data_IF_064363037134
#
_entry.id   IF_064363037134
#
_cell.length_a   1.000
_cell.length_b   1.000
_cell.length_c   1.000
_cell.angle_alpha   90.00
_cell.angle_beta   90.00
_cell.angle_gamma   90.00
#
_symmetry.space_group_name_H-M   'P 1'
#
loop_
_entity.id
_entity.type
_entity.pdbx_description
1 polymer ?
#
# COMPACT_ATOMS: atom_id res chain seq x y z
N UNK A 1 15.56 -2.68 -14.53
CA UNK A 1 14.28 -1.80 -13.81
C UNK A 1 13.85 -3.44 -14.24
N UNK A 2 13.78 -4.33 -12.74
CA UNK A 2 13.23 -5.58 -12.84
C UNK A 2 11.62 -5.00 -13.00
N UNK A 3 10.75 -4.25 -12.16
CA UNK A 3 9.63 -4.20 -12.22
C UNK A 3 8.98 -2.72 -12.89
N UNK A 4 8.28 -2.41 -14.17
CA UNK A 4 8.21 -1.33 -14.61
C UNK A 4 6.47 -0.66 -14.25
N UNK A 5 5.62 -1.20 -13.91
CA UNK A 5 4.32 -0.66 -13.49
C UNK A 5 4.34 -1.15 -11.85
N UNK A 6 3.72 -0.81 -10.43
CA UNK A 6 3.97 -1.39 -9.49
C UNK A 6 3.25 -0.89 -9.00
N UNK A 7 2.29 -1.43 -7.50
CA UNK A 7 1.55 -0.77 -6.97
C UNK A 7 1.85 -0.84 -5.57
N UNK A 8 2.32 0.26 -5.16
CA UNK A 8 3.17 0.27 -3.41
C UNK A 8 1.64 0.57 -2.93
N UNK A 9 1.68 -0.19 -1.33
CA UNK A 9 0.68 -0.42 -0.54
C UNK A 9 1.44 0.20 0.93
N UNK A 10 1.08 1.25 1.25
CA UNK A 10 1.13 1.69 2.75
C UNK A 10 0.59 1.90 3.85
N UNK A 11 0.86 1.38 4.98
CA UNK A 11 0.01 1.34 6.08
C UNK A 11 -0.21 3.12 6.82
N UNK A 12 -1.65 3.42 6.74
CA UNK A 12 -1.61 4.88 7.46
C UNK A 12 -0.44 5.00 8.63
N UNK A 13 -0.74 4.12 9.93
CA UNK A 13 0.21 4.26 10.53
C UNK A 13 1.71 4.75 10.54
N UNK A 14 2.47 4.47 9.44
CA UNK A 14 3.54 4.91 8.97
C UNK A 14 3.97 6.14 8.44
N UNK A 15 2.49 6.90 8.56
CA UNK A 15 2.84 8.41 8.00
C UNK A 15 2.76 9.19 9.53
N UNK A 16 2.15 8.30 10.52
CA UNK A 16 2.11 9.06 12.15
C UNK A 16 3.28 9.50 12.72
N UNK A 17 4.28 8.72 12.26
CA UNK A 17 5.87 8.90 13.08
C UNK A 17 5.77 8.25 14.60
N UNK A 18 6.04 9.17 15.28
CA UNK A 18 6.30 9.29 16.90
C UNK A 18 5.30 9.66 17.90
N UNK A 19 4.25 10.72 16.64
CA UNK A 19 3.13 11.01 16.88
C UNK A 19 1.93 10.04 17.94
N UNK A 20 1.64 8.61 17.71
CA UNK A 20 0.55 8.13 17.52
C UNK A 20 -0.28 8.15 16.44
N UNK A 21 -0.38 9.53 16.22
CA UNK A 21 -2.00 10.25 15.34
C UNK A 21 -1.41 11.08 14.13
N UNK A 22 -2.46 11.33 13.16
CA UNK A 22 -2.49 11.92 12.79
C UNK A 22 -0.80 11.72 11.13
N UNK A 23 -0.76 12.88 10.81
CA UNK A 23 0.68 12.93 9.91
C UNK A 23 1.38 13.59 10.47
N UNK A 24 2.51 13.19 10.00
CA UNK A 24 3.44 13.34 10.67
C UNK A 24 4.34 14.11 9.65
N UNK A 25 4.84 15.19 9.15
CA UNK A 25 5.24 16.27 7.94
C UNK A 25 6.44 15.37 7.59
N UNK A 26 7.28 15.37 8.42
CA UNK A 26 8.99 14.66 8.47
C UNK A 26 8.97 13.64 7.54
N UNK A 27 8.23 12.62 8.32
CA UNK A 27 8.22 10.97 7.86
C UNK A 27 7.50 10.90 6.35
N UNK A 28 5.98 12.07 6.38
CA UNK A 28 5.36 12.25 4.90
C UNK A 28 6.47 12.74 4.19
N UNK A 29 7.82 13.45 4.36
CA UNK A 29 8.39 14.17 2.96
C UNK A 29 9.44 13.10 2.97
N UNK A 30 9.98 12.07 3.79
CA UNK A 30 10.64 10.80 3.91
C UNK A 30 9.89 9.66 2.49
N UNK A 31 8.64 9.72 3.00
CA UNK A 31 8.35 8.48 2.17
C UNK A 31 8.03 9.14 0.39
N UNK A 32 7.94 10.68 0.21
CA UNK A 32 7.41 11.13 -0.85
C UNK A 32 8.86 11.11 -1.81
N UNK A 33 10.04 11.46 -1.02
CA UNK A 33 11.62 11.15 -1.44
C UNK A 33 11.86 9.91 -1.96
N UNK A 34 11.55 8.31 -1.24
CA UNK A 34 11.46 7.55 -1.66
C UNK A 34 10.74 6.83 -2.93
N UNK A 35 9.76 7.41 -3.01
CA UNK A 35 8.63 7.42 -4.01
C UNK A 35 9.93 8.23 -5.32
N UNK A 36 9.71 9.30 -5.45
CA UNK A 36 10.40 9.79 -6.12
C UNK A 36 11.69 9.14 -7.00
N UNK A 37 12.41 8.46 -5.82
CA UNK A 37 13.39 7.90 -6.30
C UNK A 37 13.55 6.96 -7.30
N UNK A 38 11.63 6.25 -6.95
CA UNK A 38 11.77 5.25 -8.37
C UNK A 38 10.83 5.97 -9.40
N UNK A 39 9.98 6.98 -9.70
CA UNK A 39 9.54 7.62 -10.43
C UNK A 39 10.65 8.09 -11.04
N UNK A 40 11.59 8.82 -10.98
CA UNK A 40 12.64 9.98 -11.59
C UNK A 40 13.23 8.08 -12.23
N UNK A 41 13.68 6.81 -12.13
CA UNK A 41 14.03 5.84 -12.83
C UNK A 41 13.07 5.48 -14.00
N UNK A 42 11.59 6.01 -14.04
CA UNK A 42 10.55 5.60 -14.81
C UNK A 42 9.88 4.50 -14.90
N UNK A 43 9.65 4.32 -13.34
CA UNK A 43 8.84 3.45 -12.97
C UNK A 43 7.45 4.06 -13.11
N UNK A 44 6.51 3.23 -13.65
CA UNK A 44 4.51 3.31 -13.08
C UNK A 44 4.17 3.46 -11.92
N UNK A 45 4.31 4.06 -11.14
CA UNK A 45 3.79 3.97 -9.39
C UNK A 45 2.30 4.32 -9.07
N UNK A 46 1.83 2.99 -8.94
CA UNK A 46 0.56 3.27 -8.11
C UNK A 46 0.67 3.54 -6.56
N UNK A 47 -0.37 3.98 -5.74
CA UNK A 47 0.06 3.91 -4.50
C UNK A 47 -1.52 3.63 -3.78
N UNK A 48 -1.43 2.52 -2.48
CA UNK A 48 -2.64 2.68 -1.84
C UNK A 48 -1.97 3.06 -0.30
N UNK A 49 -2.80 3.97 0.55
CA UNK A 49 -2.47 3.94 1.51
C UNK A 49 -3.96 3.61 2.52
N UNK A 50 -3.37 2.82 3.74
CA UNK A 50 -4.32 2.86 4.95
C UNK A 50 -4.87 4.36 5.96
N UNK A 51 -5.85 4.04 6.42
CA UNK A 51 -6.22 5.44 7.28
C UNK A 51 -5.84 4.97 8.82
N UNK A 52 -5.30 3.89 9.15
CA UNK A 52 -5.43 3.69 10.67
C UNK A 52 -4.64 5.02 11.19
N UNK A 53 -3.97 5.79 10.97
CA UNK A 53 -3.35 6.74 11.85
C UNK A 53 -4.32 8.14 12.08
N UNK A 54 -5.55 7.66 11.50
CA UNK A 54 -6.73 9.16 11.72
C UNK A 54 -7.94 8.15 11.89
N UNK A 55 -8.18 7.00 11.86
CA UNK A 55 -9.69 6.37 12.42
C UNK A 55 -9.02 4.83 12.00
N UNK A 56 -9.69 4.38 13.25
CA UNK A 56 -9.23 2.57 13.09
C UNK A 56 -11.11 1.85 13.67
N UNK A 57 -11.55 1.36 12.25
CA UNK A 57 -12.98 1.05 12.89
C UNK A 57 -13.56 0.17 13.26
N UNK A 58 -12.35 -0.86 13.82
CA UNK A 58 -12.12 -1.86 14.84
C UNK A 58 -12.91 -1.95 16.05
N UNK A 59 -11.91 -0.53 16.63
CA UNK A 59 -11.53 0.10 17.84
C UNK A 59 -13.10 0.83 18.16
N UNK A 60 -13.65 1.15 17.14
CA UNK A 60 -15.22 2.39 16.85
C UNK A 60 -16.20 1.21 17.09
N UNK A 61 -15.92 0.16 16.68
CA UNK A 61 -16.82 -0.88 16.17
C UNK A 61 -16.85 -1.65 17.85
N UNK A 62 -15.86 -1.73 18.49
CA UNK A 62 -15.86 -1.98 20.32
C UNK A 62 -16.76 -1.08 21.03
N UNK A 63 -16.57 0.30 20.35
CA UNK A 63 -17.33 1.47 21.15
C UNK A 63 -19.07 1.67 20.87
N UNK A 64 -19.59 0.20 19.73
CA UNK A 64 -20.76 -0.11 20.09
C UNK A 64 -21.25 1.38 18.48
N UNK A 65 -20.26 1.52 17.32
CA UNK A 65 -20.13 2.25 16.19
C UNK A 65 -21.00 1.25 15.01
N UNK A 66 -21.97 1.56 14.50
CA UNK A 66 -21.95 0.80 13.46
C UNK A 66 -20.74 0.36 11.93
N UNK A 67 -20.82 -0.71 12.51
CA UNK A 67 -19.65 -1.43 11.00
C UNK A 67 -19.36 -0.36 9.52
N UNK A 68 -20.60 -0.44 9.41
CA UNK A 68 -20.76 0.22 7.53
C UNK A 68 -20.15 1.91 7.79
N UNK A 69 -20.57 2.00 8.93
CA UNK A 69 -20.12 3.73 9.36
C UNK A 69 -18.73 3.75 9.37
N UNK A 70 -18.09 3.41 10.20
CA UNK A 70 -16.82 2.78 10.65
C UNK A 70 -16.50 2.43 9.69
N UNK A 71 -16.36 1.40 8.62
CA UNK A 71 -15.99 1.65 7.22
C UNK A 71 -15.75 2.62 6.22
N UNK A 72 -16.93 3.23 6.57
CA UNK A 72 -17.23 4.64 5.56
C UNK A 72 -15.67 5.66 6.41
N UNK A 73 -16.17 6.02 7.32
CA UNK A 73 -14.81 6.50 8.22
C UNK A 73 -13.16 6.69 7.78
N UNK A 74 -12.58 4.96 8.08
CA UNK A 74 -12.17 4.64 7.59
C UNK A 74 -11.28 4.65 6.26
N UNK A 75 -12.73 5.11 5.19
CA UNK A 75 -12.61 5.30 3.55
C UNK A 75 -11.89 6.39 3.59
N UNK A 76 -13.21 7.69 4.44
CA UNK A 76 -12.46 9.32 4.62
C UNK A 76 -10.75 9.38 4.85
N UNK A 77 -10.59 8.28 6.01
CA UNK A 77 -8.93 8.21 6.79
C UNK A 77 -8.78 8.06 5.46
N UNK A 78 -8.29 7.67 4.67
CA UNK A 78 -7.72 7.00 3.21
C UNK A 78 -7.00 8.12 2.36
N UNK A 79 -8.81 9.14 1.95
CA UNK A 79 -8.24 9.93 1.52
C UNK A 79 -7.94 10.87 2.15
N UNK A 80 -8.12 11.53 3.18
CA UNK A 80 -7.24 12.16 3.52
C UNK A 80 -5.12 11.75 3.59
N UNK A 81 -5.25 10.83 4.14
CA UNK A 81 -4.17 10.50 3.71
C UNK A 81 -3.24 10.61 2.33
N UNK A 82 -3.98 10.18 1.42
CA UNK A 82 -3.91 10.30 0.00
C UNK A 82 -3.32 11.72 -0.64
N UNK A 83 -4.45 12.70 -0.14
CA UNK A 83 -4.25 13.70 -0.52
C UNK A 83 -2.80 14.72 0.10
N UNK A 84 -2.89 14.08 1.25
CA UNK A 84 -1.47 14.52 2.32
C UNK A 84 -0.08 14.06 1.64
N UNK A 85 -0.11 12.73 1.14
CA UNK A 85 1.04 12.25 -0.17
C UNK A 85 1.06 12.48 -1.31
N UNK A 86 0.10 12.94 -2.13
CA UNK A 86 -0.24 13.81 -3.28
C UNK A 86 0.47 15.46 -2.93
N UNK A 87 0.09 15.68 -1.75
CA UNK A 87 0.61 17.34 -1.46
C UNK A 87 2.37 17.41 -1.31
N UNK A 88 2.44 16.27 -0.99
CA UNK A 88 3.88 16.02 -0.73
C UNK A 88 4.68 15.59 -1.93
N UNK A 89 4.05 14.63 -2.60
CA UNK A 89 4.99 14.63 -4.53
C UNK A 89 5.16 15.44 -4.80
N UNK A 90 4.04 16.31 -5.16
CA UNK A 90 3.75 18.03 -6.23
C UNK A 90 4.39 18.56 -5.75
N UNK A 91 4.70 18.60 -4.30
CA UNK A 91 5.80 20.25 -4.09
C UNK A 91 7.16 19.40 -3.95
N UNK A 92 7.70 18.09 -3.93
CA UNK A 92 9.04 17.98 -4.45
C UNK A 92 9.01 17.71 -6.29
N UNK A 93 8.19 18.24 -7.30
CA UNK A 93 8.39 18.29 -8.45
C UNK A 93 7.62 16.66 -9.45
N UNK A 94 6.63 15.70 -8.20
CA UNK A 94 6.46 14.59 -8.84
C UNK A 94 4.81 14.59 -9.45
N UNK A 95 4.78 14.66 -10.80
CA UNK A 95 3.54 15.16 -11.34
C UNK A 95 2.39 13.73 -10.68
N UNK A 96 1.11 14.05 -9.67
CA UNK A 96 0.51 12.76 -9.62
C UNK A 96 -0.96 13.21 -9.76
N UNK A 97 -1.86 12.37 -9.76
CA UNK A 97 -3.23 11.79 -9.73
C UNK A 97 -3.87 11.06 -8.70
N UNK A 98 -4.93 12.05 -7.86
CA UNK A 98 -5.72 11.16 -6.89
C UNK A 98 -7.12 10.74 -7.63
N UNK A 99 -7.34 9.32 -7.21
CA UNK A 99 -8.31 8.98 -7.85
C UNK A 99 -9.39 8.33 -6.39
N UNK A 100 -10.62 8.32 -6.48
CA UNK A 100 -11.25 7.26 -5.49
C UNK A 100 -12.37 6.82 -5.76
N UNK A 101 -12.75 5.43 -4.67
CA UNK A 101 -13.54 4.53 -5.04
C UNK A 101 -15.06 5.05 -4.61
N UNK A 102 -15.09 6.38 -3.88
CA UNK A 102 -16.87 7.28 -3.75
C UNK A 102 -16.63 8.03 -4.89
N UNK A 103 -17.56 8.28 -4.90
CA UNK A 103 -17.28 9.75 -5.44
C UNK A 103 -16.74 11.27 -4.61
N UNK A 104 -16.43 12.00 -5.53
CA UNK A 104 -16.19 13.27 -4.56
C UNK A 104 -15.20 13.94 -5.87
N UNK A 105 -15.71 14.29 -6.67
CA UNK A 105 -15.46 15.15 -8.00
C UNK A 105 -14.63 16.41 -7.60
N UNK A 106 -14.97 17.37 -6.18
CA UNK A 106 -14.52 18.34 -6.02
C UNK A 106 -13.03 17.96 -5.17
N UNK A 107 -12.90 17.02 -4.65
CA UNK A 107 -11.38 16.85 -3.85
C UNK A 107 -10.85 16.63 -4.66
N UNK A 108 -11.26 15.12 -5.74
CA UNK A 108 -10.00 13.98 -6.67
C UNK A 108 -11.53 13.55 -8.00
N UNK A 109 -10.15 12.93 -8.37
CA UNK A 109 -11.01 12.45 -9.73
C UNK A 109 -11.91 10.85 -8.99
N UNK A 110 -12.91 11.07 -9.96
CA UNK A 110 -13.60 9.39 -9.85
C UNK A 110 -12.27 8.15 -10.32
N UNK A 111 -12.57 7.06 -9.72
CA UNK A 111 -12.17 5.75 -10.19
C UNK A 111 -12.39 5.85 -11.49
N UNK A 112 -11.58 5.44 -12.69
CA UNK A 112 -11.58 4.71 -13.66
C UNK A 112 -10.69 4.52 -14.29
N UNK A 113 -10.75 3.04 -14.23
CA UNK A 113 -9.40 2.12 -14.65
C UNK A 113 -8.95 2.22 -16.23
N UNK A 114 -9.41 2.67 -16.90
CA UNK A 114 -8.66 3.30 -18.22
C UNK A 114 -7.67 4.87 -17.92
N UNK A 115 -8.58 5.60 -17.32
CA UNK A 115 -8.33 7.29 -16.86
C UNK A 115 -6.45 6.71 -15.70
N UNK A 116 -6.71 5.85 -14.84
CA UNK A 116 -5.48 5.38 -14.11
C UNK A 116 -4.46 5.14 -14.85
N UNK A 117 -4.78 3.84 -15.69
CA UNK A 117 -3.47 3.36 -16.45
C UNK A 117 -3.42 4.46 -17.52
N UNK A 118 -4.14 5.16 -18.11
CA UNK A 118 -3.21 6.16 -18.98
C UNK A 118 -2.74 7.58 -18.21
N UNK A 119 -2.82 7.34 -17.21
CA UNK A 119 -2.06 8.53 -15.97
C UNK A 119 -0.55 7.66 -15.76
N UNK A 120 -0.64 6.78 -15.58
CA UNK A 120 0.34 5.84 -15.51
C UNK A 120 1.25 5.88 -16.78
N UNK A 121 0.64 5.94 -17.65
CA UNK A 121 1.79 5.60 -19.07
C UNK A 121 1.74 6.50 -19.28
N UNK A 122 1.45 7.78 -18.64
CA UNK A 122 2.15 9.35 -19.17
C UNK A 122 2.87 9.94 -17.95
N UNK A 123 3.31 8.97 -16.99
CA UNK A 123 4.73 8.94 -15.93
C UNK A 123 4.07 9.72 -15.04
N UNK A 124 2.78 10.22 -14.89
CA UNK A 124 2.19 10.15 -13.47
C UNK A 124 1.72 9.15 -12.32
N UNK A 125 2.25 9.78 -10.94
CA UNK A 125 2.06 8.81 -9.81
C UNK A 125 0.31 8.47 -10.02
N UNK A 126 -0.33 7.59 -9.61
CA UNK A 126 -1.44 7.55 -9.44
C UNK A 126 -1.82 7.63 -7.86
N UNK A 127 -2.37 7.72 -6.73
CA UNK A 127 -2.90 7.57 -5.81
C UNK A 127 -4.37 6.85 -5.97
N UNK A 128 -4.67 5.72 -4.88
CA UNK A 128 -5.97 5.43 -5.11
C UNK A 128 -6.28 5.70 -3.65
N UNK A 129 -7.81 6.36 -3.43
CA UNK A 129 -8.27 6.81 -1.97
C UNK A 129 -9.49 5.54 -1.76
N UNK A 130 -10.16 5.71 -0.88
CA UNK A 130 -11.82 5.42 -0.22
C UNK A 130 -11.86 3.72 -0.35
N UNK A 131 -10.86 2.84 -0.23
CA UNK A 131 -10.34 2.02 -0.59
C UNK A 131 -11.20 0.66 -1.73
N UNK A 132 -11.60 0.16 -1.18
CA UNK A 132 -12.74 -0.46 -2.59
C UNK A 132 -14.17 0.23 -2.84
N UNK A 133 -14.20 1.49 -2.41
CA UNK A 133 -15.59 2.08 -2.17
C UNK A 133 -16.39 1.20 -1.40
N UNK A 134 -16.83 0.18 -0.54
CA UNK A 134 -17.50 -0.78 -0.41
C UNK A 134 -17.02 -0.85 1.43
N UNK A 135 -17.44 -1.38 2.37
CA UNK A 135 -18.41 -1.76 3.77
C UNK A 135 -17.38 -3.32 3.87
N UNK A 136 -16.90 -3.49 4.43
CA UNK A 136 -16.22 -5.24 5.04
C UNK A 136 -15.15 -5.20 4.36
N UNK A 137 -14.38 -4.41 3.66
CA UNK A 137 -13.08 -4.73 2.82
C UNK A 137 -11.69 -3.93 3.30
N UNK A 138 -10.96 -4.58 3.76
CA UNK A 138 -9.49 -3.78 4.15
C UNK A 138 -8.57 -2.94 3.08
N UNK A 139 -7.69 -2.41 3.35
CA UNK A 139 -6.78 -1.86 2.44
C UNK A 139 -5.87 -2.77 1.63
N UNK A 140 -5.91 -3.96 2.42
CA UNK A 140 -5.00 -4.64 1.21
C UNK A 140 -5.87 -5.30 0.28
N UNK A 141 -7.20 -5.74 0.40
CA UNK A 141 -8.02 -6.23 -0.48
C UNK A 141 -8.31 -4.75 -1.46
N UNK A 142 -7.98 -3.54 -1.23
CA UNK A 142 -8.50 -2.63 -1.80
C UNK A 142 -7.05 -2.34 -2.91
N UNK A 143 -5.97 -2.47 -2.48
CA UNK A 143 -4.30 -2.53 -2.85
C UNK A 143 -4.48 -3.23 -4.17
N UNK A 144 -4.75 -4.67 -3.70
CA UNK A 144 -5.12 -6.09 -4.56
C UNK A 144 -5.83 -5.62 -5.88
N UNK A 145 -7.11 -5.48 -5.52
CA UNK A 145 -8.17 -5.08 -6.88
C UNK A 145 -7.58 -4.18 -7.54
N UNK A 146 -7.11 -2.83 -7.24
CA UNK A 146 -6.53 -1.97 -8.10
C UNK A 146 -5.20 -2.16 -8.64
N UNK A 147 -4.56 -3.50 -8.17
CA UNK A 147 -3.24 -3.93 -8.95
C UNK A 147 -3.41 -4.47 -10.10
N UNK A 148 -4.58 -5.51 -9.93
CA UNK A 148 -4.84 -6.12 -11.16
C UNK A 148 -5.28 -5.50 -12.19
N UNK A 149 -6.62 -4.72 -11.62
CA UNK A 149 -7.02 -3.66 -12.66
C UNK A 149 -5.67 -2.31 -13.65
N UNK A 150 -4.65 -2.44 -13.02
CA UNK A 150 -4.11 -1.65 -13.90
C UNK A 150 -2.82 -2.18 -14.10
N UNK A 151 -2.62 -3.45 -14.16
CA UNK A 151 -2.19 -4.51 -14.47
C UNK A 151 -0.61 -4.40 -13.79
N UNK A 152 -0.50 -3.99 -12.54
CA UNK A 152 0.54 -3.93 -12.11
C UNK A 152 1.62 -5.29 -11.85
N UNK A 153 2.61 -5.48 -11.99
CA UNK A 153 3.99 -6.25 -12.19
C UNK A 153 3.71 -6.98 -10.65
N UNK A 154 3.63 -6.43 -9.73
CA UNK A 154 3.92 -6.42 -8.29
C UNK A 154 3.59 -6.00 -7.31
N UNK A 155 2.92 -6.26 -6.18
CA UNK A 155 2.55 -5.02 -4.99
C UNK A 155 3.36 -5.65 -4.13
N UNK A 156 4.24 -4.08 -3.75
CA UNK A 156 5.26 -3.89 -2.81
C UNK A 156 4.25 -3.18 -1.20
N UNK A 157 4.73 -4.14 -0.57
CA UNK A 157 3.95 -4.03 0.81
C UNK A 157 4.90 -3.45 1.14
N UNK A 158 4.93 -2.58 1.91
CA UNK A 158 5.87 -1.60 2.46
C UNK A 158 5.24 -1.30 4.36
N UNK A 159 6.10 -1.98 5.03
CA UNK A 159 5.78 -2.33 6.17
C UNK A 159 7.30 -1.69 6.91
N UNK A 160 7.22 -1.96 8.53
CA UNK A 160 7.83 -1.39 9.65
C UNK A 160 8.99 -2.99 9.59
N UNK A 161 8.73 -4.25 9.16
CA UNK A 161 9.64 -4.95 9.15
C UNK A 161 9.88 -5.23 7.90
N UNK A 162 11.27 -5.78 7.40
CA UNK A 162 11.71 -6.28 6.69
C UNK A 162 11.77 -7.65 5.90
N UNK A 163 10.68 -8.03 6.47
CA UNK A 163 9.87 -8.98 5.40
C UNK A 163 8.99 -10.05 6.47
N UNK A 164 9.16 -11.29 5.98
CA UNK A 164 7.96 -12.78 6.23
C UNK A 164 8.97 -13.16 7.28
N UNK A 165 8.53 -13.52 8.50
CA UNK A 165 9.65 -14.32 9.09
C UNK A 165 8.54 -16.04 9.74
N UNK A 166 9.60 -16.68 10.13
CA UNK A 166 8.54 -18.48 10.56
C UNK A 166 8.21 -18.13 12.02
N UNK A 167 8.09 -17.14 12.50
CA UNK A 167 7.57 -17.01 13.72
C UNK A 167 7.76 -15.13 13.89
N UNK A 168 6.98 -14.32 14.70
CA UNK A 168 6.74 -13.06 15.04
C UNK A 168 8.40 -12.91 15.51
N UNK A 169 9.29 -11.93 14.60
CA UNK A 169 10.99 -11.44 15.52
C UNK A 169 10.84 -10.71 16.81
N UNK A 170 9.91 -10.44 17.07
CA UNK A 170 9.94 -9.54 18.37
C UNK A 170 9.95 -10.62 19.82
N UNK A 171 9.25 -11.57 19.36
CA UNK A 171 8.43 -12.49 20.35
C UNK A 171 9.26 -13.73 20.18
N UNK A 172 9.85 -14.05 19.17
CA UNK A 172 10.65 -15.49 18.61
C UNK A 172 12.37 -14.86 18.48
N UNK A 173 13.24 -14.76 19.09
CA UNK A 173 14.79 -14.67 18.37
C UNK A 173 15.03 -16.08 17.63
N UNK A 174 14.67 -16.82 17.39
CA UNK A 174 14.98 -18.21 16.79
C UNK A 174 14.39 -17.86 15.28
N UNK A 175 13.38 -17.06 15.19
CA UNK A 175 12.70 -16.59 14.13
C UNK A 175 13.42 -16.12 12.68
N UNK A 176 13.44 -17.07 11.45
CA UNK A 176 14.30 -16.37 10.37
C UNK A 176 13.49 -15.92 9.46
N UNK A 177 14.29 -15.37 8.63
CA UNK A 177 13.48 -13.92 7.06
C UNK A 177 13.30 -15.36 6.04
N UNK A 178 12.35 -15.33 5.52
CA UNK A 178 11.80 -16.04 4.18
C UNK A 178 12.87 -14.96 3.28
N UNK A 179 13.57 -15.22 1.95
CA UNK A 179 13.64 -14.80 0.39
C UNK A 179 12.54 -14.65 -0.25
N UNK A 180 12.29 -16.07 -0.12
CA UNK A 180 11.00 -16.04 -1.26
C UNK A 180 10.46 -17.21 -0.34
N UNK A 181 8.58 -17.09 -0.54
CA UNK A 181 8.04 -17.90 0.33
C UNK A 181 6.86 -18.05 -1.05
N UNK A 182 6.30 -19.53 -0.94
CA UNK A 182 4.57 -20.00 -2.02
C UNK A 182 3.95 -19.47 -1.24
N UNK A 183 2.72 -18.60 -2.42
CA UNK A 183 1.45 -18.57 -1.98
C UNK A 183 0.94 -19.72 -0.56
N UNK A 184 0.87 -20.99 -1.48
CA UNK A 184 0.60 -22.27 -0.63
C UNK A 184 1.38 -22.27 1.40
N UNK A 185 2.37 -22.03 0.70
CA UNK A 185 2.97 -21.80 2.20
C UNK A 185 2.56 -21.45 3.00
N UNK A 186 2.80 -19.79 2.76
CA UNK A 186 2.00 -18.68 3.83
C UNK A 186 0.47 -19.22 4.44
N UNK A 187 0.11 -19.60 3.55
CA UNK A 187 -1.58 -20.24 4.07
C UNK A 187 -1.65 -21.56 4.72
N UNK A 188 -0.89 -22.88 4.65
CA UNK A 188 -0.39 -23.59 5.13
C UNK A 188 0.46 -23.20 6.61
N UNK A 189 1.34 -22.48 6.91
CA UNK A 189 1.95 -22.20 7.94
C UNK A 189 1.11 -20.68 8.55
N UNK A 190 -0.40 -20.68 8.33
CA UNK A 190 -0.77 -19.36 8.86
C UNK A 190 -0.72 -18.66 8.99
N UNK A 191 1.06 -17.69 8.10
CA UNK A 191 1.43 -16.49 8.01
C UNK A 191 0.32 -15.19 7.65
N UNK A 192 0.76 -14.55 8.88
CA UNK A 192 -0.04 -13.02 8.08
C UNK A 192 0.50 -11.91 7.09
N UNK A 193 0.52 -12.02 5.80
CA UNK A 193 0.89 -11.06 5.12
C UNK A 193 -0.23 -10.27 4.49
N UNK A 194 -1.50 -10.79 4.14
CA UNK A 194 -2.59 -9.78 4.12
C UNK A 194 -3.58 -10.36 4.58
N UNK A 195 -4.78 -9.25 4.69
CA UNK A 195 -6.16 -10.73 4.59
C UNK A 195 -6.67 -11.62 3.55
N UNK A 196 -7.38 -12.67 4.37
CA UNK A 196 -7.31 -14.12 3.07
C UNK A 196 -8.13 -13.38 1.67
N UNK A 197 -9.11 -12.42 1.81
CA UNK A 197 -9.31 -11.99 0.61
C UNK A 197 -8.42 -11.47 -0.50
N UNK A 198 -7.57 -10.60 -0.06
CA UNK A 198 -6.48 -9.96 -0.67
C UNK A 198 -5.42 -11.37 -1.27
N UNK A 199 -5.11 -11.77 -0.16
CA UNK A 199 -4.04 -12.63 -0.61
C UNK A 199 -4.65 -14.01 -1.91
N UNK A 200 -5.75 -14.55 -1.63
CA UNK A 200 -6.78 -15.58 -2.52
C UNK A 200 -6.41 -14.61 -4.13
N UNK A 201 -6.96 -13.42 -3.60
CA UNK A 201 -6.81 -12.86 -5.18
C UNK A 201 -5.60 -12.60 -5.74
N UNK A 202 -4.11 -12.44 -5.21
CA UNK A 202 -3.13 -12.49 -5.60
C UNK A 202 -2.83 -13.81 -5.90
N UNK A 203 -2.61 -14.71 -5.29
CA UNK A 203 -2.78 -15.95 -5.57
C UNK A 203 -3.38 -16.50 -6.96
N UNK A 204 -4.53 -15.94 -7.09
CA UNK A 204 -5.65 -16.44 -8.61
C UNK A 204 -5.36 -15.62 -9.45
N UNK A 205 -4.32 -14.81 -9.44
CA UNK A 205 -4.08 -13.38 -10.58
C UNK A 205 -2.75 -13.82 -10.94
N UNK A 206 -1.73 -14.55 -10.37
CA UNK A 206 -0.34 -15.01 -10.37
C UNK A 206 -0.06 -13.45 -9.62
N UNK A 207 -0.50 -12.67 -9.05
CA UNK A 207 0.53 -11.01 -8.85
C UNK A 207 1.25 -11.35 -7.50
N UNK A 208 2.59 -11.21 -7.40
CA UNK A 208 3.38 -11.38 -6.89
C UNK A 208 3.15 -10.48 -5.65
N UNK A 209 3.83 -10.71 -3.90
CA UNK A 209 3.65 -10.20 -3.19
C UNK A 209 5.19 -9.56 -2.48
N UNK A 210 6.06 -8.44 -2.56
CA UNK A 210 7.06 -8.16 -2.46
C UNK A 210 6.99 -7.48 -0.14
N UNK A 211 7.18 -7.97 0.84
CA UNK A 211 7.21 -7.58 1.85
C UNK A 211 8.48 -6.81 2.44
N UNK A 212 8.48 -5.86 2.78
CA UNK A 212 9.65 -5.10 2.99
C UNK A 212 9.70 -3.78 3.78
N UNK A 213 10.93 -3.32 4.41
CA UNK A 213 11.00 -2.23 5.35
C UNK A 213 10.84 -1.00 4.42
N UNK A 214 9.84 -0.36 4.51
CA UNK A 214 9.54 1.35 4.16
C UNK A 214 10.44 2.12 4.85
N UNK A 215 10.72 1.86 5.98
CA UNK A 215 11.45 2.95 6.86
C UNK A 215 13.07 2.77 6.49
N UNK A 216 13.70 1.48 5.92
CA UNK A 216 15.04 1.74 5.11
C UNK A 216 15.38 2.86 4.19
N UNK A 217 15.91 3.65 3.73
CA UNK A 217 16.01 4.64 3.05
C UNK A 217 17.34 3.24 1.61
N UNK A 218 16.39 3.97 0.78
CA UNK A 218 16.40 2.91 -0.73
C UNK A 218 16.36 1.41 -0.99
N UNK A 219 15.63 0.87 0.25
CA UNK A 219 15.00 0.06 -0.29
C UNK A 219 14.10 0.24 -1.41
N UNK A 220 13.11 0.76 -1.45
CA UNK A 220 12.49 0.93 -2.20
C UNK A 220 12.50 0.92 -3.89
N UNK A 221 14.07 1.65 -4.09
CA UNK A 221 14.66 1.72 -5.33
C UNK A 221 15.40 0.49 -5.59
N UNK A 222 15.91 -0.40 -4.91
CA UNK A 222 17.04 -1.62 -4.69
C UNK A 222 15.45 -2.34 -5.47
N UNK A 223 14.79 -2.63 -4.51
CA UNK A 223 13.55 -3.48 -4.69
C UNK A 223 13.68 -3.31 -7.03
N UNK A 224 13.20 -2.17 -7.29
CA UNK A 224 12.50 -1.79 -8.73
C UNK A 224 13.49 -2.42 -9.75
N UNK A 225 14.84 -2.28 -9.05
CA UNK A 225 16.18 -2.77 -9.58
C UNK A 225 16.15 -4.36 -9.82
N UNK A 226 15.69 -4.92 -9.03
CA UNK A 226 15.64 -6.39 -8.72
C UNK A 226 16.85 -6.86 -7.81
N UNK A 227 17.36 -6.06 -6.95
CA UNK A 227 18.07 -6.51 -5.48
C UNK A 227 16.91 -7.18 -4.81
N UNK A 228 17.81 -8.77 -4.08
CA UNK A 228 16.60 -9.11 -3.39
C UNK A 228 16.67 -8.47 -1.62
N UNK A 229 15.53 -7.83 -1.65
CA UNK A 229 14.96 -6.95 -0.53
C UNK A 229 13.72 -7.83 0.18
N UNK A 230 13.45 -7.68 1.12
CA UNK A 230 12.20 -8.35 1.88
C UNK A 230 11.95 -9.69 1.37
N UNK A 231 10.97 -9.90 1.76
CA UNK A 231 10.82 -11.10 0.95
C UNK A 231 9.36 -11.53 0.09
N UNK A 232 9.63 -12.29 -1.11
CA UNK A 232 9.07 -12.30 -2.24
C UNK A 232 7.77 -13.43 -2.22
N UNK A 233 6.63 -13.03 -2.52
CA UNK A 233 5.44 -13.94 -1.97
C UNK A 233 5.32 -14.61 -3.70
N UNK A 234 5.22 -15.66 -3.97
CA UNK A 234 5.35 -15.71 -4.83
C UNK A 234 4.03 -17.27 -5.51
N UNK A 235 3.61 -17.71 -6.81
CA UNK A 235 2.95 -18.53 -6.49
C UNK A 235 3.63 -19.94 -6.77
#
# INVERSE_FOLDING_TARGET
MKYKRILLKLSGEALMGNKGFGIDQERLLEYANEIKSIYDEGCEVAIVIGGGNIFRGIQAEKGGMDRVHGDYMGMLATVINSMAIQSALEGIGVSTRLQSAIKMEQICEPFIRRKAVRHLEKGRVVIFGAGTGNPYFTTDTAATLRAIEIEASVILKGTRVDGIYTADPEKDNTATKYETIKFKEVYDKGLEVMDMTAFTLCKENNLPIIVFDMNKKGNLKNIILGHKIGTLVEV
#
